data_IF_704629658044
#
_entry.id   IF_704629658044
#
_cell.length_a   1.000
_cell.length_b   1.000
_cell.length_c   1.000
_cell.angle_alpha   90.00
_cell.angle_beta   90.00
_cell.angle_gamma   90.00
#
_symmetry.space_group_name_H-M   'P 1'
#
loop_
_entity.id
_entity.type
_entity.pdbx_description
1 polymer ?
#
# COMPACT_ATOMS: atom_id res chain seq x y z
N UNK A 1 -22.72 18.66 -31.85
CA UNK A 1 -21.10 18.96 -31.80
C UNK A 1 -21.21 19.06 -30.78
N UNK A 2 -21.64 20.11 -29.48
CA UNK A 2 -21.44 20.44 -28.42
C UNK A 2 -21.81 19.09 -27.35
N UNK A 3 -22.44 18.86 -27.45
CA UNK A 3 -22.72 17.48 -26.47
C UNK A 3 -21.37 16.08 -26.53
N UNK A 4 -20.77 16.21 -27.46
CA UNK A 4 -19.65 15.32 -27.58
C UNK A 4 -18.22 15.62 -26.96
N UNK A 5 -18.15 17.11 -26.80
CA UNK A 5 -17.06 17.39 -26.31
C UNK A 5 -17.61 17.70 -24.63
N UNK A 6 -18.75 17.75 -24.27
CA UNK A 6 -19.03 17.74 -22.49
C UNK A 6 -18.93 16.48 -22.51
N UNK A 7 -19.16 15.34 -23.29
CA UNK A 7 -19.09 13.61 -22.34
C UNK A 7 -17.50 13.45 -21.95
N UNK A 8 -17.05 13.77 -22.88
CA UNK A 8 -15.09 13.89 -23.08
C UNK A 8 -14.45 14.43 -22.13
N UNK A 9 -14.97 15.38 -21.63
CA UNK A 9 -14.39 16.90 -20.75
C UNK A 9 -14.46 16.09 -19.07
N UNK A 10 -15.81 15.42 -19.42
CA UNK A 10 -16.26 14.88 -17.67
C UNK A 10 -15.76 13.56 -17.45
N UNK A 11 -15.14 12.62 -18.43
CA UNK A 11 -14.60 11.05 -18.41
C UNK A 11 -12.98 11.57 -17.79
N UNK A 12 -12.78 12.64 -18.34
CA UNK A 12 -11.13 13.13 -18.11
C UNK A 12 -11.05 13.56 -16.46
N UNK A 13 -12.24 14.58 -16.19
CA UNK A 13 -12.50 14.99 -14.84
C UNK A 13 -12.50 13.50 -13.95
N UNK A 14 -12.93 12.56 -14.25
CA UNK A 14 -12.85 11.36 -13.23
C UNK A 14 -12.40 10.38 -13.47
N UNK A 15 -10.81 10.70 -13.62
CA UNK A 15 -9.78 9.74 -13.76
C UNK A 15 -8.81 10.17 -12.81
N UNK A 16 -8.08 9.69 -12.14
CA UNK A 16 -7.16 10.06 -10.95
C UNK A 16 -5.98 10.78 -11.83
N UNK A 17 -4.90 10.91 -11.20
CA UNK A 17 -3.57 12.10 -11.93
C UNK A 17 -2.67 11.43 -12.61
N UNK A 18 -3.17 10.00 -12.41
CA UNK A 18 -2.42 8.98 -13.22
C UNK A 18 -3.41 8.54 -14.57
N UNK A 19 -4.06 9.16 -14.60
CA UNK A 19 -5.30 8.35 -15.56
C UNK A 19 -5.67 6.82 -16.01
N UNK A 20 -5.09 6.17 -14.72
CA UNK A 20 -5.05 4.32 -14.74
C UNK A 20 -6.63 4.26 -14.79
N UNK A 21 -7.06 4.67 -13.61
CA UNK A 21 -7.83 4.85 -12.82
C UNK A 21 -9.44 5.65 -13.06
N UNK A 22 -10.70 4.97 -13.35
CA UNK A 22 -11.65 6.08 -13.32
C UNK A 22 -12.31 5.87 -11.74
N UNK A 23 -12.30 7.14 -10.98
CA UNK A 23 -12.80 7.55 -9.31
C UNK A 23 -14.23 7.46 -9.44
N UNK A 24 -15.07 7.28 -10.45
CA UNK A 24 -16.15 8.43 -10.44
C UNK A 24 -16.83 6.70 -9.39
N UNK A 25 -17.53 6.74 -8.28
CA UNK A 25 -18.52 6.25 -7.17
C UNK A 25 -20.02 5.89 -8.34
N UNK A 26 -20.52 6.74 -9.18
CA UNK A 26 -21.75 6.63 -9.55
C UNK A 26 -21.38 5.90 -10.85
N UNK A 27 -20.63 5.80 -11.13
CA UNK A 27 -20.32 4.80 -12.38
C UNK A 27 -20.25 3.37 -11.76
N UNK A 28 -18.87 3.55 -10.79
CA UNK A 28 -18.51 2.21 -10.13
C UNK A 28 -19.89 1.53 -9.97
N UNK A 29 -20.90 2.00 -9.77
CA UNK A 29 -22.16 1.49 -8.71
C UNK A 29 -22.66 0.65 -10.04
N UNK A 30 -22.55 1.60 -10.82
CA UNK A 30 -24.03 1.80 -12.16
C UNK A 30 -23.04 0.32 -12.75
N UNK A 31 -21.89 0.25 -13.31
CA UNK A 31 -20.77 -0.82 -14.26
C UNK A 31 -21.02 -1.75 -13.27
N UNK A 32 -20.94 -1.93 -12.02
CA UNK A 32 -21.30 -2.95 -10.82
C UNK A 32 -22.03 -4.07 -11.04
N UNK A 33 -23.20 -2.90 -11.12
CA UNK A 33 -24.29 -3.65 -11.26
C UNK A 33 -24.64 -4.03 -12.61
N UNK A 34 -24.88 -3.54 -13.26
CA UNK A 34 -24.82 -4.15 -14.82
C UNK A 34 -23.87 -5.36 -14.87
N UNK A 35 -22.96 -5.34 -14.64
CA UNK A 35 -21.50 -6.87 -14.32
C UNK A 35 -22.79 -7.75 -13.90
N UNK A 36 -23.04 -7.66 -12.40
CA UNK A 36 -23.88 -8.55 -11.50
C UNK A 36 -24.56 -9.23 -12.56
N UNK A 37 -25.71 -8.27 -12.55
CA UNK A 37 -26.56 -9.05 -13.48
C UNK A 37 -26.73 -9.45 -14.51
N UNK A 38 -25.34 -9.13 -15.64
CA UNK A 38 -25.23 -10.06 -16.65
C UNK A 38 -24.34 -10.63 -16.77
N UNK A 39 -23.58 -11.19 -15.22
CA UNK A 39 -22.51 -12.55 -15.14
C UNK A 39 -23.53 -13.31 -14.39
N UNK A 40 -24.58 -13.17 -13.17
CA UNK A 40 -25.45 -13.58 -12.36
C UNK A 40 -26.24 -14.79 -13.76
N UNK A 41 -26.49 -14.18 -15.03
CA UNK A 41 -27.38 -14.73 -15.93
C UNK A 41 -26.72 -15.59 -17.23
N UNK A 42 -25.33 -15.48 -16.93
CA UNK A 42 -24.20 -15.50 -18.07
C UNK A 42 -23.60 -17.38 -16.71
N UNK A 43 -23.83 -17.08 -15.43
CA UNK A 43 -23.35 -18.44 -14.64
C UNK A 43 -24.68 -19.35 -14.27
N UNK A 44 -25.88 -18.76 -14.64
CA UNK A 44 -27.43 -19.85 -14.87
C UNK A 44 -27.37 -20.71 -16.26
N UNK A 45 -26.72 -20.30 -16.98
CA UNK A 45 -26.67 -20.58 -18.49
C UNK A 45 -25.64 -21.26 -18.69
N UNK A 46 -24.45 -21.63 -17.94
CA UNK A 46 -23.01 -22.04 -18.08
C UNK A 46 -22.93 -22.62 -16.38
N UNK A 47 -23.53 -23.60 -16.27
CA UNK A 47 -22.97 -23.67 -14.83
C UNK A 47 -22.11 -24.83 -14.57
N UNK A 48 -21.51 -25.55 -16.10
CA UNK A 48 -19.75 -25.88 -15.96
C UNK A 48 -18.85 -25.63 -15.85
N UNK A 49 -19.08 -24.46 -16.19
CA UNK A 49 -17.80 -23.08 -16.33
C UNK A 49 -18.38 -22.40 -15.18
N UNK A 50 -19.42 -21.93 -14.39
CA UNK A 50 -19.46 -21.39 -13.37
C UNK A 50 -18.53 -22.23 -12.39
N UNK A 51 -19.12 -23.93 -11.88
CA UNK A 51 -18.06 -24.74 -11.46
C UNK A 51 -16.99 -24.50 -11.20
N UNK A 52 -16.20 -24.60 -12.39
CA UNK A 52 -14.55 -24.14 -12.87
C UNK A 52 -14.12 -22.83 -12.15
N UNK A 53 -14.31 -21.91 -12.07
CA UNK A 53 -15.18 -20.71 -11.96
C UNK A 53 -14.44 -20.62 -10.26
N UNK A 54 -15.41 -20.91 -10.09
CA UNK A 54 -15.85 -21.46 -8.23
C UNK A 54 -14.75 -22.20 -7.34
N UNK A 55 -14.40 -23.48 -7.98
CA UNK A 55 -12.92 -24.22 -8.00
C UNK A 55 -11.67 -23.42 -8.31
N UNK A 56 -11.56 -22.72 -9.26
CA UNK A 56 -10.40 -21.74 -9.09
C UNK A 56 -10.21 -20.61 -7.98
N UNK A 57 -11.06 -19.38 -7.58
CA UNK A 57 -11.30 -19.00 -6.54
C UNK A 57 -10.95 -19.85 -5.33
N UNK A 58 -11.44 -20.34 -5.19
CA UNK A 58 -11.93 -21.71 -3.62
C UNK A 58 -9.94 -21.87 -3.61
N UNK A 59 -9.61 -22.40 -4.34
CA UNK A 59 -7.87 -22.96 -4.53
C UNK A 59 -7.28 -21.50 -4.11
N UNK A 60 -7.07 -20.46 -4.78
CA UNK A 60 -6.86 -19.40 -4.91
C UNK A 60 -7.07 -18.76 -3.55
N UNK A 61 -8.10 -18.76 -2.47
CA UNK A 61 -8.79 -18.46 -1.80
C UNK A 61 -8.04 -19.36 -1.03
N UNK A 62 -7.44 -20.67 -0.45
CA UNK A 62 -7.20 -21.37 0.31
C UNK A 62 -5.20 -21.54 -0.05
N UNK A 63 -4.86 -21.17 -1.12
CA UNK A 63 -3.38 -20.61 -1.57
C UNK A 63 -2.92 -19.20 -0.73
N UNK A 64 -4.07 -18.15 -0.80
CA UNK A 64 -3.73 -16.95 0.38
C UNK A 64 -3.86 -17.18 1.45
N UNK A 65 -4.39 -17.68 1.87
CA UNK A 65 -4.40 -18.19 3.24
C UNK A 65 -3.62 -19.31 4.05
N UNK A 66 -2.54 -20.08 3.49
CA UNK A 66 -1.57 -21.10 3.53
C UNK A 66 -0.22 -20.30 3.02
N UNK A 67 -0.39 -19.01 2.35
CA UNK A 67 0.87 -18.25 2.61
C UNK A 67 0.84 -17.59 3.13
N UNK A 68 -0.51 -16.55 3.91
CA UNK A 68 -0.83 -15.94 5.20
C UNK A 68 -0.07 -16.61 6.17
N UNK A 69 -0.22 -18.04 6.55
CA UNK A 69 0.55 -18.82 7.40
C UNK A 69 1.87 -19.39 7.30
N UNK A 70 2.60 -19.26 6.33
CA UNK A 70 3.93 -19.52 6.41
C UNK A 70 5.41 -18.38 6.14
N UNK A 71 4.28 -16.92 6.60
CA UNK A 71 4.99 -16.34 6.97
C UNK A 71 5.99 -16.65 8.08
N UNK A 72 6.82 -17.12 7.95
CA UNK A 72 8.04 -17.16 8.85
C UNK A 72 8.59 -15.76 9.39
N UNK A 73 8.00 -15.08 9.88
CA UNK A 73 8.14 -13.75 10.68
C UNK A 73 9.41 -13.39 11.00
N UNK A 74 10.99 -13.16 10.22
CA UNK A 74 11.74 -12.76 10.76
C UNK A 74 11.60 -12.03 11.81
N UNK A 75 11.83 -12.53 13.46
CA UNK A 75 11.47 -11.56 14.34
C UNK A 75 12.66 -10.32 14.05
N UNK A 76 12.14 -9.33 14.39
CA UNK A 76 13.32 -7.91 14.05
C UNK A 76 13.68 -8.32 15.28
N UNK A 77 14.86 -8.69 15.52
CA UNK A 77 15.69 -9.21 16.74
C UNK A 77 16.40 -7.16 17.33
N UNK A 78 15.56 -7.49 18.36
CA UNK A 78 15.62 -5.75 19.37
C UNK A 78 17.03 -5.59 19.23
N UNK A 79 17.13 -4.66 18.00
CA UNK A 79 18.41 -4.00 17.59
C UNK A 79 19.24 -4.06 16.39
N UNK A 80 18.21 -4.33 15.08
CA UNK A 80 18.51 -3.80 13.94
C UNK A 80 19.25 -2.58 13.57
N UNK A 81 20.91 -2.50 12.92
CA UNK A 81 20.56 -1.15 12.59
C UNK A 81 20.00 -0.72 11.92
N UNK A 82 19.75 0.73 11.96
CA UNK A 82 18.86 1.80 11.29
C UNK A 82 19.26 1.90 10.08
N UNK A 83 17.97 1.54 9.10
CA UNK A 83 18.45 1.95 8.01
C UNK A 83 19.43 2.71 7.57
N UNK A 84 20.64 2.71 6.63
CA UNK A 84 21.34 3.67 6.29
C UNK A 84 21.46 5.09 5.70
N UNK A 85 20.04 4.99 5.21
CA UNK A 85 19.21 6.13 4.73
C UNK A 85 18.13 7.67 5.67
N UNK A 86 18.19 6.50 6.90
CA UNK A 86 17.40 7.10 8.12
C UNK A 86 17.64 8.37 8.19
N UNK A 87 17.27 9.54 8.54
CA UNK A 87 18.25 10.58 9.01
C UNK A 87 16.99 11.23 10.24
N UNK A 88 18.02 10.49 11.56
CA UNK A 88 16.74 10.21 13.07
C UNK A 88 16.80 11.62 13.61
N UNK A 89 16.02 12.18 14.56
CA UNK A 89 15.74 13.18 15.29
C UNK A 89 16.61 12.51 16.78
N UNK A 90 16.50 13.49 17.78
CA UNK A 90 17.47 13.61 18.84
C UNK A 90 16.38 13.10 19.99
N UNK A 91 15.40 12.96 20.01
CA UNK A 91 14.49 12.90 20.98
C UNK A 91 14.35 11.54 20.59
N UNK A 92 14.51 10.96 21.95
CA UNK A 92 13.78 9.53 22.41
C UNK A 92 12.24 9.55 22.52
N UNK A 93 11.34 10.62 22.70
CA UNK A 93 10.04 10.17 23.30
C UNK A 93 8.89 10.21 22.17
N UNK A 94 8.96 9.08 21.61
CA UNK A 94 7.87 8.50 20.80
C UNK A 94 6.94 9.56 20.47
N UNK A 95 6.36 9.69 21.09
CA UNK A 95 4.89 10.93 21.21
C UNK A 95 5.29 12.67 20.48
N UNK A 96 6.44 12.60 20.54
CA UNK A 96 7.05 13.98 19.71
C UNK A 96 7.77 13.62 18.51
N UNK A 97 8.11 12.62 18.08
CA UNK A 97 8.77 12.13 17.60
C UNK A 97 8.07 11.91 16.22
N UNK A 98 8.43 12.90 14.62
CA UNK A 98 7.94 12.29 13.62
C UNK A 98 8.55 11.89 12.92
N UNK A 99 8.72 10.45 11.85
CA UNK A 99 8.82 10.06 10.47
C UNK A 99 8.22 10.77 9.70
N UNK A 100 9.13 11.27 8.63
CA UNK A 100 8.77 12.05 7.16
C UNK A 100 9.24 10.97 6.38
N UNK A 101 8.47 10.16 5.71
CA UNK A 101 8.78 9.30 4.00
C UNK A 101 8.43 10.13 3.15
N UNK A 102 9.84 10.18 2.46
CA UNK A 102 9.35 11.22 1.00
C UNK A 102 10.27 10.26 0.01
N UNK A 103 9.75 11.00 -1.00
CA UNK A 103 10.08 10.16 -2.68
C UNK A 103 11.55 10.53 -2.71
N UNK A 104 11.98 9.67 -3.29
CA UNK A 104 14.03 9.87 -3.38
C UNK A 104 14.95 10.75 -2.56
N UNK A 105 16.31 11.08 -3.11
CA UNK A 105 17.11 10.99 -2.36
C UNK A 105 17.20 12.67 -2.61
N UNK A 106 16.60 12.94 -3.17
CA UNK A 106 16.97 14.49 -3.72
C UNK A 106 15.58 15.19 -2.78
N UNK A 107 14.44 15.20 -2.85
CA UNK A 107 13.60 15.50 -1.79
C UNK A 107 13.62 15.21 -0.37
N UNK A 108 15.01 13.80 0.04
CA UNK A 108 15.13 13.52 0.94
C UNK A 108 16.62 14.36 1.89
N UNK A 109 17.20 14.95 0.52
CA UNK A 109 18.17 16.05 0.88
C UNK A 109 17.66 17.66 1.30
N UNK A 110 16.66 17.94 0.28
CA UNK A 110 16.31 19.11 0.99
C UNK A 110 14.98 19.05 2.36
N UNK A 111 14.43 18.19 2.91
CA UNK A 111 13.96 17.46 3.91
C UNK A 111 14.51 17.70 4.93
N UNK A 112 16.09 16.97 4.85
CA UNK A 112 16.97 16.90 5.72
C UNK A 112 17.79 18.12 6.49
N UNK A 113 17.71 19.42 5.38
CA UNK A 113 18.06 20.68 5.87
C UNK A 113 16.79 21.67 6.30
N UNK A 114 15.66 21.30 6.02
CA UNK A 114 14.66 22.04 6.72
C UNK A 114 14.33 21.40 7.52
N UNK A 115 14.51 20.15 8.22
CA UNK A 115 13.72 19.38 9.39
C UNK A 115 14.01 20.04 10.94
N UNK A 116 13.32 19.91 11.49
CA UNK A 116 13.51 20.14 12.94
C UNK A 116 14.29 18.71 13.31
N UNK A 117 15.51 18.92 13.81
CA UNK A 117 16.21 18.29 14.50
C UNK A 117 15.87 17.29 15.09
N UNK A 118 15.39 17.87 16.84
CA UNK A 118 14.74 17.21 17.62
C UNK A 118 13.58 16.41 17.78
N UNK A 119 12.66 16.47 16.47
CA UNK A 119 11.62 15.82 16.78
C UNK A 119 11.62 15.31 15.39
N UNK A 120 11.96 15.87 14.00
CA UNK A 120 11.64 15.32 12.78
C UNK A 120 12.62 14.11 12.60
N UNK A 121 12.66 13.21 12.25
CA UNK A 121 13.03 11.92 11.33
C UNK A 121 13.34 11.96 9.90
N UNK A 122 13.65 11.69 9.13
CA UNK A 122 13.76 11.55 7.20
C UNK A 122 14.09 10.33 6.59
N UNK A 123 13.16 9.39 6.50
CA UNK A 123 13.53 8.33 5.68
C UNK A 123 13.33 9.07 4.04
N UNK A 124 13.81 8.96 3.21
CA UNK A 124 13.95 8.64 1.83
C UNK A 124 13.65 7.79 1.14
N UNK A 125 12.35 7.52 0.44
CA UNK A 125 12.63 5.84 -0.06
C UNK A 125 12.77 5.73 -1.56
N UNK A 126 13.29 4.66 -2.09
CA UNK A 126 13.88 4.52 -2.97
C UNK A 126 13.59 3.90 -4.12
N UNK A 127 13.58 4.78 -5.54
CA UNK A 127 12.20 4.37 -6.47
C UNK A 127 10.81 4.44 -6.42
N UNK A 128 10.07 3.85 -7.32
CA UNK A 128 8.88 3.71 -6.79
C UNK A 128 8.40 1.89 -5.97
N UNK A 129 7.41 2.84 -4.94
CA UNK A 129 6.97 1.34 -4.06
C UNK A 129 6.23 0.54 -4.63
N UNK A 130 6.27 -0.77 -4.49
CA UNK A 130 5.96 -1.41 -4.85
C UNK A 130 3.97 -1.27 -4.69
N UNK A 131 3.46 -1.65 -5.52
CA UNK A 131 1.60 -1.72 -5.40
C UNK A 131 1.38 -3.10 -4.61
N UNK A 132 0.92 -2.68 -3.43
CA UNK A 132 1.20 -3.71 -2.13
C UNK A 132 -0.66 -4.24 -2.41
N UNK A 133 -1.30 -4.01 -4.07
CA UNK A 133 -2.72 -4.16 -3.38
C UNK A 133 -2.54 -5.65 -4.91
N UNK A 134 -1.34 -5.37 -5.61
CA UNK A 134 -1.59 -6.94 -6.60
C UNK A 134 -0.36 -7.36 -6.74
N UNK A 135 0.36 -7.56 -5.25
CA UNK A 135 1.38 -8.96 -4.74
C UNK A 135 1.05 -9.14 -3.51
N UNK A 136 1.57 -10.70 -3.53
CA UNK A 136 1.51 -11.41 -2.61
C UNK A 136 1.65 -10.86 -1.11
N UNK A 137 1.40 -11.15 0.14
CA UNK A 137 2.01 -10.18 1.79
C UNK A 137 3.31 -10.90 1.51
N UNK A 138 3.93 -11.83 1.11
CA UNK A 138 4.67 -12.53 1.60
C UNK A 138 6.05 -11.59 0.55
N UNK A 139 6.00 -11.58 -0.57
CA UNK A 139 6.46 -10.43 -1.49
C UNK A 139 6.60 -9.10 -1.17
N UNK A 140 5.54 -8.57 -0.61
CA UNK A 140 5.65 -6.89 0.57
C UNK A 140 6.81 -7.02 1.61
N UNK A 141 6.29 -8.56 1.76
CA UNK A 141 6.94 -8.22 3.48
C UNK A 141 8.82 -8.84 3.23
N UNK A 142 8.96 -9.03 2.22
CA UNK A 142 10.32 -9.47 1.64
C UNK A 142 10.93 -8.39 0.81
N UNK A 143 9.83 -7.08 0.41
CA UNK A 143 10.26 -6.04 0.22
C UNK A 143 11.24 -5.15 1.17
N UNK A 144 12.53 -4.62 0.65
CA UNK A 144 13.84 -3.88 1.19
C UNK A 144 13.30 -2.42 1.92
N UNK A 145 12.38 -1.88 1.26
CA UNK A 145 12.03 -0.85 1.50
C UNK A 145 10.67 -0.99 2.58
N UNK A 146 10.08 -1.72 2.35
CA UNK A 146 8.53 -2.10 3.56
C UNK A 146 9.84 -2.65 4.82
N UNK A 147 10.86 -3.18 4.77
CA UNK A 147 11.68 -3.77 5.35
C UNK A 147 12.60 -2.32 6.43
N UNK A 148 12.33 -1.38 5.38
CA UNK A 148 13.45 -0.03 6.39
C UNK A 148 12.01 0.57 7.13
N UNK A 149 10.88 1.07 6.79
CA UNK A 149 9.96 1.63 7.53
C UNK A 149 9.83 1.10 8.21
N UNK A 150 9.62 -0.74 8.49
CA UNK A 150 9.14 -1.43 9.64
C UNK A 150 10.72 -1.08 10.78
N UNK A 151 12.01 -1.38 10.48
CA UNK A 151 12.88 -1.16 10.97
C UNK A 151 12.99 0.11 11.58
N UNK A 152 12.95 1.25 11.15
CA UNK A 152 12.99 2.87 11.13
C UNK A 152 11.67 3.03 12.10
N UNK A 153 9.95 2.16 12.08
CA UNK A 153 9.66 2.59 13.26
C UNK A 153 9.33 2.37 14.30
N UNK A 154 10.32 1.06 14.26
CA UNK A 154 10.44 0.13 15.64
C UNK A 154 9.30 -1.18 15.54
N UNK A 155 8.74 -1.38 14.60
CA UNK A 155 7.23 -2.10 14.53
C UNK A 155 7.52 -3.51 13.84
N UNK A 156 7.18 -4.56 13.93
CA UNK A 156 6.99 -5.72 12.93
C UNK A 156 6.22 -5.90 12.01
N UNK A 157 5.66 -5.92 10.71
CA UNK A 157 4.94 -5.90 9.86
C UNK A 157 3.71 -6.65 10.25
N UNK A 158 2.83 -6.73 10.31
CA UNK A 158 1.70 -8.31 10.87
C UNK A 158 1.27 -8.10 12.15
N UNK A 159 2.26 -7.58 12.97
CA UNK A 159 2.01 -7.51 14.75
C UNK A 159 1.26 -6.40 15.20
N UNK A 160 0.17 -6.70 16.28
CA UNK A 160 -0.53 -5.60 16.83
C UNK A 160 0.08 -5.28 17.85
N UNK A 161 1.93 -5.60 18.03
CA UNK A 161 2.69 -5.09 18.80
C UNK A 161 2.97 -3.62 18.80
N UNK A 162 2.93 -2.64 19.33
CA UNK A 162 3.44 -1.27 19.17
C UNK A 162 4.74 -1.11 20.57
N UNK A 163 4.83 -1.69 21.46
CA UNK A 163 6.22 -1.53 22.07
C UNK A 163 7.35 -0.75 22.07
N UNK A 164 7.41 -1.09 20.38
CA UNK A 164 9.06 -0.53 20.06
C UNK A 164 8.93 0.44 19.82
N UNK A 165 7.45 1.41 19.23
CA UNK A 165 7.33 2.03 18.43
C UNK A 165 8.08 3.78 18.66
N UNK A 166 8.98 4.01 17.47
CA UNK A 166 9.86 5.10 17.91
C UNK A 166 9.21 6.23 17.63
N UNK A 167 8.03 6.67 16.83
CA UNK A 167 7.44 8.01 16.17
C UNK A 167 5.91 7.66 16.37
N UNK A 168 5.66 8.54 17.00
CA UNK A 168 4.37 8.89 17.42
C UNK A 168 3.44 9.27 15.73
N UNK A 169 3.93 9.92 15.01
CA UNK A 169 3.57 10.64 13.44
C UNK A 169 4.23 9.84 11.98
N UNK A 170 3.76 9.79 11.69
CA UNK A 170 4.03 8.94 9.97
C UNK A 170 3.78 9.86 9.40
N UNK A 171 5.03 11.10 8.74
CA UNK A 171 3.62 12.00 7.47
C UNK A 171 4.88 11.52 5.78
N UNK A 172 3.44 11.09 4.97
CA UNK A 172 3.95 10.89 3.59
C UNK A 172 4.04 12.06 2.86
#
# INVERSE_FOLDING_TARGET
DLKLSRGLGDVYKRQGQTKERLSSKEFSNISSQIIKDSFSLWLNQHTEEGETIAEICIANAQARQKSNKKVDRKKIVSGPALPGKLTDCTSDDPEQGELFLVEGESAGGSAKRARDRKFQAILPLKGKIMNTWEVDVSEVLASQEVNNIAIALGVEPGSNNLDGLRYGKVCI
#
